data_IF_795544322681
#
_entry.id   IF_795544322681
#
_cell.length_a   1.000
_cell.length_b   1.000
_cell.length_c   1.000
_cell.angle_alpha   90.00
_cell.angle_beta   90.00
_cell.angle_gamma   90.00
#
_symmetry.space_group_name_H-M   'P 1'
#
loop_
_entity.id
_entity.type
_entity.pdbx_description
1 polymer ?
#
# COMPACT_ATOMS: atom_id res chain seq x y z
N UNK A 1 15.54 26.19 -11.55
CA UNK A 1 14.17 25.89 -11.07
C UNK A 1 13.76 24.76 -10.83
N UNK A 2 12.83 24.17 -10.07
CA UNK A 2 11.87 23.15 -9.96
C UNK A 2 10.67 23.13 -10.66
N UNK A 3 10.41 21.57 -10.82
CA UNK A 3 9.37 21.21 -11.37
C UNK A 3 8.82 19.95 -10.61
N UNK A 4 7.45 19.86 -10.62
CA UNK A 4 6.73 18.90 -9.93
C UNK A 4 5.40 18.59 -11.00
N UNK A 5 4.76 17.18 -10.62
CA UNK A 5 3.42 17.18 -11.10
C UNK A 5 2.67 17.76 -9.97
N UNK A 6 2.29 17.02 -8.91
CA UNK A 6 1.44 17.45 -8.05
C UNK A 6 2.41 18.49 -6.84
N UNK A 7 1.97 19.43 -6.18
CA UNK A 7 2.41 20.06 -5.30
C UNK A 7 1.15 20.48 -4.18
N UNK A 8 1.69 19.46 -2.96
CA UNK A 8 1.03 19.26 -1.81
C UNK A 8 0.95 20.94 -0.69
N UNK A 9 -0.03 21.65 -1.16
CA UNK A 9 0.75 23.10 -0.22
C UNK A 9 0.46 22.97 0.99
N UNK A 10 -0.15 22.35 1.62
CA UNK A 10 -0.57 22.10 3.25
C UNK A 10 0.80 21.51 3.86
N UNK A 11 1.37 21.14 3.04
CA UNK A 11 2.66 19.96 4.15
C UNK A 11 3.95 20.33 3.39
N UNK A 12 3.85 20.89 2.00
CA UNK A 12 5.13 21.05 1.58
C UNK A 12 5.87 22.43 1.80
N UNK A 13 7.29 21.93 2.67
CA UNK A 13 7.84 23.40 2.90
C UNK A 13 8.48 24.23 1.97
N UNK A 14 8.60 23.77 0.73
CA UNK A 14 9.30 24.25 -0.67
C UNK A 14 8.07 24.34 -1.58
N UNK A 15 7.87 25.58 -1.89
CA UNK A 15 7.03 25.81 -3.15
C UNK A 15 8.06 25.13 -4.64
N UNK A 16 7.64 24.90 -5.61
CA UNK A 16 8.25 24.61 -6.54
C UNK A 16 7.83 26.03 -7.82
N UNK A 17 8.77 25.93 -8.60
CA UNK A 17 8.47 27.30 -9.46
C UNK A 17 7.56 26.78 -10.63
N UNK A 18 7.34 25.37 -10.72
CA UNK A 18 5.99 24.83 -11.43
C UNK A 18 5.49 23.61 -11.22
N UNK A 19 4.47 23.91 -11.27
CA UNK A 19 3.17 22.59 -11.03
C UNK A 19 2.00 22.33 -11.43
N UNK A 20 1.89 20.99 -12.18
CA UNK A 20 0.64 20.92 -13.11
C UNK A 20 -0.90 21.32 -12.21
N UNK A 21 -0.76 20.54 -10.91
CA UNK A 21 -1.77 21.01 -9.97
C UNK A 21 -1.34 20.94 -8.26
N UNK A 22 -2.43 22.01 -7.87
CA UNK A 22 -1.66 22.35 -6.61
C UNK A 22 -2.94 21.48 -5.85
N UNK A 23 -2.30 20.68 -4.67
CA UNK A 23 -3.75 19.88 -3.94
C UNK A 23 -3.51 20.51 -2.12
N UNK A 24 -4.49 20.78 -1.74
CA UNK A 24 -4.61 21.69 -0.69
C UNK A 24 -4.73 20.24 0.76
N UNK A 25 -4.96 19.21 -0.05
CA UNK A 25 -5.03 18.54 1.17
C UNK A 25 -4.57 16.96 1.11
N UNK A 26 -3.71 16.30 2.47
CA UNK A 26 -2.88 15.46 1.86
C UNK A 26 -3.50 13.91 1.58
N UNK A 27 -3.23 13.44 0.24
CA UNK A 27 -4.15 12.51 0.22
C UNK A 27 -2.52 11.43 -0.39
N UNK A 28 -3.21 10.33 -0.65
CA UNK A 28 -1.74 9.65 -1.60
C UNK A 28 -1.71 9.20 -2.91
N UNK A 29 -1.01 9.70 -3.42
CA UNK A 29 -1.22 9.06 -4.98
C UNK A 29 -0.68 8.09 -5.59
N UNK A 30 -0.99 7.25 -6.21
CA UNK A 30 -0.77 5.92 -6.14
C UNK A 30 -0.41 6.39 -7.97
N UNK A 31 1.06 6.15 -8.60
CA UNK A 31 1.56 6.53 -9.92
C UNK A 31 1.15 5.19 -10.17
N UNK A 32 0.78 5.55 -12.13
CA UNK A 32 0.94 4.04 -13.12
C UNK A 32 2.46 3.22 -12.91
N UNK A 33 3.26 4.08 -12.58
CA UNK A 33 4.49 2.99 -12.61
C UNK A 33 5.00 2.67 -11.44
N UNK A 34 4.39 2.99 -9.75
CA UNK A 34 4.42 2.79 -8.55
C UNK A 34 3.24 1.63 -7.97
N UNK A 35 2.59 1.65 -8.81
CA UNK A 35 1.05 0.90 -8.22
C UNK A 35 1.75 -0.14 -7.63
N UNK A 36 2.27 -1.81 -8.11
CA UNK A 36 2.51 -2.41 -7.43
C UNK A 36 3.56 -2.57 -6.18
N UNK A 37 4.24 -1.40 -5.93
CA UNK A 37 5.30 -1.14 -4.98
C UNK A 37 4.35 -0.81 -3.55
N UNK A 38 3.41 0.03 -4.15
CA UNK A 38 2.69 0.65 -3.41
C UNK A 38 1.19 -0.19 -3.03
N UNK A 39 0.93 -0.84 -3.50
CA UNK A 39 0.17 -2.05 -3.08
C UNK A 39 0.39 -2.85 -2.27
N UNK A 40 1.96 -3.56 -2.54
CA UNK A 40 2.76 -4.20 -1.35
C UNK A 40 3.30 -3.66 0.17
N UNK A 41 3.55 -2.21 -0.10
CA UNK A 41 3.53 -1.43 1.19
C UNK A 41 2.12 -1.22 1.74
N UNK A 42 1.34 -1.22 1.26
CA UNK A 42 -0.23 -1.06 2.14
C UNK A 42 -0.61 -2.24 2.33
N UNK A 43 -0.20 -3.28 1.85
CA UNK A 43 -0.81 -4.90 2.56
C UNK A 43 -0.14 -5.01 3.74
N UNK A 44 1.19 -4.73 3.53
CA UNK A 44 2.79 -4.76 4.80
C UNK A 44 1.72 -4.01 5.72
N UNK A 45 1.60 -2.55 5.83
CA UNK A 45 1.35 -1.87 7.11
C UNK A 45 -0.38 -2.41 7.46
N UNK A 46 -0.98 -2.86 6.58
CA UNK A 46 -2.29 -3.06 7.05
C UNK A 46 -2.70 -4.40 7.86
N UNK A 47 -1.27 -5.32 7.45
CA UNK A 47 -1.11 -6.84 8.07
C UNK A 47 -0.67 -6.19 8.84
N UNK A 48 0.72 -5.42 9.50
CA UNK A 48 1.49 -4.94 10.48
C UNK A 48 0.62 -4.35 11.74
N UNK A 49 -0.30 -3.08 11.75
CA UNK A 49 -1.03 -3.13 12.30
C UNK A 49 -2.22 -3.77 12.78
N UNK A 50 -2.82 -4.75 12.12
CA UNK A 50 -3.79 -5.64 12.47
C UNK A 50 -2.75 -6.69 13.28
N UNK A 51 -1.63 -7.43 13.43
CA UNK A 51 -1.61 -8.15 14.20
C UNK A 51 -0.72 -6.87 15.26
N UNK A 52 -0.27 -5.78 15.95
CA UNK A 52 0.02 -5.23 16.70
C UNK A 52 -1.67 -4.72 17.50
N UNK A 53 -2.92 -4.64 16.98
CA UNK A 53 -4.05 -4.28 17.80
C UNK A 53 -4.70 -5.95 17.85
N UNK A 54 -4.07 -6.96 17.07
CA UNK A 54 -5.38 -7.70 17.96
C UNK A 54 -4.86 -9.19 17.75
N UNK A 55 -3.03 -9.44 17.22
CA UNK A 55 -2.20 -10.98 17.83
C UNK A 55 -2.85 -11.56 16.26
N UNK A 56 -3.60 -11.23 15.22
CA UNK A 56 -3.59 -11.92 13.75
C UNK A 56 -2.58 -12.44 12.92
N UNK A 57 -2.50 -13.10 12.88
CA UNK A 57 -1.20 -13.67 12.06
C UNK A 57 -1.56 -14.37 11.04
N UNK A 58 -2.85 -15.19 10.75
CA UNK A 58 -2.95 -16.04 9.89
C UNK A 58 -4.14 -15.70 9.31
N UNK A 59 -3.96 -15.57 7.66
CA UNK A 59 -4.36 -15.20 6.70
C UNK A 59 -5.04 -15.78 5.55
N UNK A 60 -6.45 -15.74 4.92
CA UNK A 60 -6.71 -16.26 3.53
C UNK A 60 -6.51 -15.14 2.38
N UNK A 61 -6.08 -15.40 1.26
CA UNK A 61 -5.98 -14.39 0.27
C UNK A 61 -7.42 -13.20 0.46
N UNK A 62 -8.70 -14.11 0.58
CA UNK A 62 -9.82 -13.29 0.75
C UNK A 62 -10.18 -12.37 1.19
N UNK A 63 -9.61 -12.79 2.65
CA UNK A 63 -9.29 -11.78 4.33
C UNK A 63 -8.71 -10.54 3.62
N UNK A 64 -7.74 -10.40 3.34
CA UNK A 64 -6.58 -9.76 3.13
C UNK A 64 -7.37 -8.75 1.87
N UNK A 65 -7.56 -9.59 0.68
CA UNK A 65 -8.19 -8.75 -0.02
C UNK A 65 -9.56 -7.55 0.44
N UNK A 66 -10.31 -8.00 1.14
CA UNK A 66 -11.59 -7.70 1.76
C UNK A 66 -11.04 -6.58 2.58
N UNK A 67 -10.23 -6.48 4.03
CA UNK A 67 -9.53 -5.73 4.50
C UNK A 67 -9.01 -4.68 3.70
N UNK A 68 -8.58 -5.02 2.91
CA UNK A 68 -7.56 -4.09 1.74
C UNK A 68 -8.32 -3.05 1.45
N UNK A 69 -9.61 -3.39 0.95
CA UNK A 69 -11.03 -2.36 0.29
C UNK A 69 -11.48 -1.98 1.47
N UNK A 70 -11.69 -2.35 2.83
CA UNK A 70 -12.18 -1.58 3.67
C UNK A 70 -11.46 -0.73 4.32
N UNK A 71 -9.66 -0.89 4.44
CA UNK A 71 -9.20 -0.21 4.30
C UNK A 71 -8.74 1.20 3.70
N UNK A 72 -8.76 0.74 2.29
CA UNK A 72 -8.47 1.83 0.93
C UNK A 72 -9.17 2.36 0.60
N UNK A 73 -10.28 2.15 0.05
CA UNK A 73 -11.79 2.27 -0.33
C UNK A 73 -11.20 1.99 -1.65
N UNK A 74 -10.08 0.89 -2.08
CA UNK A 74 -9.98 0.99 -3.59
C UNK A 74 -9.66 -0.49 -4.14
N UNK A 75 -10.20 -0.89 -5.27
CA UNK A 75 -9.79 -2.25 -5.73
C UNK A 75 -8.45 -2.06 -6.54
N UNK A 76 -6.88 -2.65 -6.56
CA UNK A 76 -6.05 -2.64 -7.59
C UNK A 76 -6.02 -4.03 -8.49
N UNK A 77 -7.02 -4.47 -8.48
CA UNK A 77 -7.34 -6.02 -9.37
C UNK A 77 -6.15 -7.03 -8.61
N UNK A 78 -6.67 -8.11 -9.46
CA UNK A 78 -5.82 -9.56 -9.00
C UNK A 78 -4.64 -9.87 -9.22
N UNK A 79 -4.16 -9.34 -10.34
CA UNK A 79 -2.68 -9.46 -10.81
C UNK A 79 -2.03 -8.82 -9.37
N UNK A 80 -2.23 -7.25 -9.23
CA UNK A 80 -1.56 -6.90 -8.33
C UNK A 80 -1.82 -7.27 -6.87
N UNK A 81 -2.62 -8.07 -6.60
CA UNK A 81 -2.38 -8.33 -5.42
C UNK A 81 -2.02 -10.01 -4.89
N UNK A 82 -1.77 -10.79 -6.07
CA UNK A 82 -1.01 -11.78 -6.32
C UNK A 82 0.50 -11.54 -6.41
N UNK A 83 1.19 -10.44 -7.30
CA UNK A 83 1.83 -9.98 -7.12
C UNK A 83 2.74 -9.47 -6.25
N UNK A 84 2.00 -8.53 -5.23
CA UNK A 84 2.19 -7.86 -3.98
C UNK A 84 2.38 -9.36 -2.71
N UNK A 85 1.61 -10.23 -3.09
CA UNK A 85 1.64 -10.89 -2.05
C UNK A 85 2.89 -11.88 -2.22
N UNK A 86 3.35 -12.20 -3.65
CA UNK A 86 4.65 -13.17 -4.01
C UNK A 86 5.76 -12.04 -3.40
N UNK A 87 5.76 -11.34 -3.94
CA UNK A 87 6.94 -9.71 -3.06
C UNK A 87 7.22 -9.67 -1.88
N UNK A 88 5.93 -9.79 -0.97
CA UNK A 88 5.78 -10.25 0.49
C UNK A 88 6.39 -11.25 1.14
N UNK A 89 6.32 -12.42 0.19
CA UNK A 89 6.99 -13.65 0.51
C UNK A 89 8.20 -13.58 0.56
N UNK A 90 8.44 -13.02 -0.53
CA UNK A 90 10.19 -12.99 -1.34
C UNK A 90 10.78 -12.56 -0.09
N UNK A 91 9.90 -11.63 -0.09
CA UNK A 91 11.12 -10.63 1.22
C UNK A 91 10.59 -10.59 2.50
N UNK A 92 10.63 -12.26 2.85
CA UNK A 92 10.35 -12.66 4.40
C UNK A 92 9.42 -12.25 5.16
N UNK A 93 8.46 -10.88 4.98
CA UNK A 93 7.15 -10.47 5.55
C UNK A 93 6.18 -11.44 5.80
N UNK A 94 5.75 -12.23 5.02
CA UNK A 94 4.79 -13.82 4.70
C UNK A 94 4.99 -14.63 4.71
N UNK A 95 4.66 -15.81 5.52
CA UNK A 95 5.07 -17.37 5.09
C UNK A 95 4.25 -17.90 4.47
N UNK A 96 4.20 -18.43 3.47
CA UNK A 96 3.00 -19.22 2.42
C UNK A 96 3.01 -20.78 3.48
N UNK A 97 1.82 -20.87 4.00
CA UNK A 97 1.37 -22.22 4.17
C UNK A 97 -0.05 -22.55 3.88
N UNK A 98 0.98 -23.56 2.56
CA UNK A 98 -0.86 -24.35 1.39
C UNK A 98 -1.58 -23.33 1.38
N UNK A 99 -2.92 -22.72 1.90
CA UNK A 99 -3.92 -21.60 1.20
C UNK A 99 -3.65 -20.28 1.88
N UNK A 100 -3.20 -20.20 3.27
CA UNK A 100 -2.57 -19.74 4.21
C UNK A 100 -1.44 -18.77 4.03
N UNK A 101 -1.42 -17.41 4.32
CA UNK A 101 0.22 -16.03 4.72
C UNK A 101 -0.05 -16.08 6.19
N UNK A 102 0.89 -16.11 6.32
CA UNK A 102 1.30 -16.06 8.15
C UNK A 102 2.57 -15.18 8.24
N UNK A 103 1.93 -14.00 8.70
CA UNK A 103 2.64 -12.57 8.91
C UNK A 103 3.91 -12.83 9.95
N UNK A 104 5.11 -12.48 9.48
CA UNK A 104 5.94 -12.48 10.05
C UNK A 104 6.55 -10.73 10.37
N UNK A 105 6.50 -10.69 11.66
CA UNK A 105 6.80 -9.04 12.23
C UNK A 105 7.90 -9.43 12.49
#
# INVERSE_FOLDING_TARGET
RIATLQWISSVAKIKPDYYYIEVKEWVWFQYPWTRLEDTMQFIKRMLEETYKETGKREWTYEEIIEKFKEWYGIDVGETYYRDALRMLAEKNVLKVEGEKYIYTP
#
